data_IF_523667057803
#
_entry.id   IF_523667057803
#
_cell.length_a   1.000
_cell.length_b   1.000
_cell.length_c   1.000
_cell.angle_alpha   90.00
_cell.angle_beta   90.00
_cell.angle_gamma   90.00
#
_symmetry.space_group_name_H-M   'P 1'
#
loop_
_entity.id
_entity.type
_entity.pdbx_description
1 polymer ?
#
# COMPACT_ATOMS: atom_id res chain seq x y z
N UNK A 1 1.19 0.89 -15.37
CA UNK A 1 -0.70 0.75 -15.36
C UNK A 1 -0.92 0.98 -16.52
N UNK A 2 -1.61 0.60 -17.29
CA UNK A 2 -1.94 0.18 -18.40
C UNK A 2 -3.06 1.86 -18.71
N UNK A 3 -3.10 2.43 -19.91
CA UNK A 3 -4.15 3.88 -20.03
C UNK A 3 -5.58 3.03 -19.77
N UNK A 4 -6.19 3.68 -18.58
CA UNK A 4 -7.18 2.87 -18.17
C UNK A 4 -8.86 3.89 -19.12
N UNK A 5 -7.75 5.13 -19.51
CA UNK A 5 -8.81 5.99 -20.42
C UNK A 5 -9.10 4.91 -21.81
N UNK A 6 -8.20 4.47 -21.88
CA UNK A 6 -8.50 3.88 -23.64
C UNK A 6 -9.01 2.02 -23.51
N UNK A 7 -9.23 1.69 -22.17
CA UNK A 7 -9.55 0.63 -21.85
C UNK A 7 -11.01 0.77 -23.09
N UNK A 8 -11.61 -0.05 -23.68
CA UNK A 8 -12.83 -0.30 -23.98
C UNK A 8 -14.38 -0.96 -23.13
N UNK A 9 -15.22 0.09 -23.11
CA UNK A 9 -16.10 -0.66 -22.62
C UNK A 9 -16.60 -2.38 -22.90
N UNK A 10 -16.48 -2.97 -22.08
CA UNK A 10 -16.58 -4.64 -22.20
C UNK A 10 -15.67 -5.18 -22.35
N UNK A 11 -14.22 -4.80 -22.07
CA UNK A 11 -13.51 -5.29 -22.04
C UNK A 11 -12.84 -6.02 -20.63
N UNK A 12 -12.32 -7.19 -20.78
CA UNK A 12 -11.78 -8.11 -19.53
C UNK A 12 -10.12 -7.48 -18.99
N UNK A 13 -10.23 -7.58 -17.80
CA UNK A 13 -9.34 -6.58 -17.05
C UNK A 13 -8.74 -7.47 -15.96
N UNK A 14 -7.45 -7.77 -15.91
CA UNK A 14 -6.75 -8.70 -14.96
C UNK A 14 -5.75 -7.94 -13.99
N UNK A 15 -5.84 -7.68 -12.86
CA UNK A 15 -5.00 -7.15 -11.68
C UNK A 15 -4.47 -8.24 -11.41
N UNK A 16 -2.86 -7.17 -11.60
CA UNK A 16 -1.53 -8.15 -11.19
C UNK A 16 -1.67 -8.89 -9.87
N UNK A 17 -0.66 -9.78 -9.41
CA UNK A 17 -0.34 -10.29 -8.04
C UNK A 17 -0.13 -9.40 -7.21
N UNK A 18 0.60 -8.29 -7.35
CA UNK A 18 0.87 -7.40 -6.16
C UNK A 18 -0.27 -5.72 -6.09
N UNK A 19 -1.23 -6.13 -6.90
CA UNK A 19 -2.74 -5.31 -6.81
C UNK A 19 -1.91 -3.78 -7.45
N UNK A 20 -2.75 -2.95 -7.75
CA UNK A 20 -3.19 -1.64 -7.75
C UNK A 20 -4.17 -0.63 -6.80
N UNK A 21 -3.16 0.40 -6.97
CA UNK A 21 -3.99 1.35 -6.24
C UNK A 21 -5.85 1.11 -6.30
N UNK A 22 -6.30 1.55 -5.13
CA UNK A 22 -7.82 1.91 -4.88
C UNK A 22 -8.43 2.67 -5.75
N UNK A 23 -8.00 3.53 -6.46
CA UNK A 23 -8.49 5.00 -7.67
C UNK A 23 -8.53 4.32 -8.74
N UNK A 24 -7.34 2.99 -9.24
CA UNK A 24 -7.48 2.31 -10.64
C UNK A 24 -8.52 1.45 -10.27
N UNK A 25 -9.00 0.75 -9.28
CA UNK A 25 -10.02 0.01 -9.12
C UNK A 25 -11.42 0.87 -9.27
N UNK A 26 -11.82 1.76 -8.60
CA UNK A 26 -12.29 2.45 -8.75
C UNK A 26 -12.88 2.82 -10.25
N UNK A 27 -12.03 3.81 -11.06
CA UNK A 27 -12.09 3.68 -12.20
C UNK A 27 -12.33 2.51 -13.18
N UNK A 28 -11.77 1.39 -12.98
CA UNK A 28 -12.39 0.26 -13.92
C UNK A 28 -13.80 0.10 -13.80
N UNK A 29 -14.12 -0.15 -12.85
CA UNK A 29 -15.93 -0.34 -12.37
C UNK A 29 -16.65 0.82 -13.24
N UNK A 30 -16.49 2.00 -12.96
CA UNK A 30 -16.90 2.81 -13.82
C UNK A 30 -17.03 2.57 -15.49
N UNK A 31 -15.97 1.90 -15.82
CA UNK A 31 -15.96 2.08 -17.33
C UNK A 31 -16.69 0.00 -17.62
N UNK A 32 -17.47 -0.19 -16.73
CA UNK A 32 -18.01 -1.08 -17.07
C UNK A 32 -17.41 -2.17 -18.00
N UNK A 33 -16.06 -2.48 -17.07
CA UNK A 33 -15.23 -3.95 -17.73
C UNK A 33 -15.00 -4.72 -16.75
N UNK A 34 -14.90 -6.08 -17.23
CA UNK A 34 -14.94 -7.24 -16.26
C UNK A 34 -14.13 -7.24 -15.85
N UNK A 35 -13.75 -7.12 -14.13
CA UNK A 35 -12.13 -7.54 -13.38
C UNK A 35 -12.07 -8.90 -12.86
N UNK A 36 -10.92 -9.21 -13.18
CA UNK A 36 -10.36 -10.46 -12.95
C UNK A 36 -8.94 -10.12 -11.47
N UNK A 37 -9.59 -10.06 -10.45
CA UNK A 37 -8.49 -9.22 -9.43
C UNK A 37 -7.28 -10.50 -9.08
N UNK A 38 -6.59 -10.79 -9.60
CA UNK A 38 -5.09 -11.62 -9.56
C UNK A 38 -4.83 -10.99 -8.20
N UNK A 39 -4.64 -10.44 -7.43
CA UNK A 39 -3.91 -9.62 -6.24
C UNK A 39 -3.55 -10.78 -5.59
N UNK A 40 -2.32 -11.25 -4.50
CA UNK A 40 -2.48 -11.97 -3.68
C UNK A 40 -2.80 -11.91 -2.54
N UNK A 41 -3.59 -12.24 -1.87
CA UNK A 41 -3.91 -12.77 -1.19
C UNK A 41 -4.30 -11.44 0.45
N UNK A 42 -2.57 -12.36 0.84
CA UNK A 42 -1.63 -11.45 1.76
C UNK A 42 -1.43 -9.71 1.49
N UNK A 43 -1.22 -9.14 -0.07
CA UNK A 43 -1.60 -8.08 -0.77
C UNK A 43 -2.66 -7.32 -0.07
N UNK A 44 -4.03 -8.16 -0.66
CA UNK A 44 -5.15 -7.46 -0.61
C UNK A 44 -5.93 -7.48 1.01
N UNK A 45 -4.70 -8.06 1.84
CA UNK A 45 -4.86 -7.93 3.61
C UNK A 45 -4.55 -6.30 3.83
N UNK A 46 -3.19 -6.44 3.34
CA UNK A 46 -2.65 -5.08 3.50
C UNK A 46 -3.21 -3.77 2.77
N UNK A 47 -3.64 -3.97 1.74
CA UNK A 47 -4.64 -2.79 1.59
C UNK A 47 -5.67 -2.42 2.17
N UNK A 48 -6.48 -3.85 2.59
CA UNK A 48 -7.72 -3.42 3.41
C UNK A 48 -7.23 -3.12 4.84
N UNK A 49 -6.14 -3.11 5.65
CA UNK A 49 -5.77 -3.09 6.72
C UNK A 49 -5.47 -0.69 6.66
N UNK A 50 -4.70 -1.18 5.67
CA UNK A 50 -3.72 0.33 5.31
C UNK A 50 -5.27 1.55 5.17
N UNK A 51 -6.50 0.70 4.24
CA UNK A 51 -7.62 1.87 3.98
C UNK A 51 -8.67 2.22 5.41
N UNK A 52 -8.48 1.05 6.59
CA UNK A 52 -9.20 1.41 7.49
C UNK A 52 -8.90 2.09 8.10
N UNK A 53 -7.26 1.71 8.69
CA UNK A 53 -6.60 2.47 9.17
C UNK A 53 -6.49 4.02 9.06
N UNK A 54 -6.14 4.49 7.88
CA UNK A 54 -5.99 5.71 7.00
C UNK A 54 -7.40 6.12 7.51
N UNK A 55 -8.38 6.09 7.49
CA UNK A 55 -9.67 6.38 7.82
C UNK A 55 -9.66 6.90 8.74
N UNK A 56 -9.63 6.01 9.95
CA UNK A 56 -10.05 5.96 11.25
C UNK A 56 -8.62 6.99 11.46
N UNK A 57 -8.08 7.78 10.91
CA UNK A 57 -6.74 8.68 11.47
C UNK A 57 -5.38 8.15 11.57
N UNK A 58 -5.09 7.02 11.20
CA UNK A 58 -3.71 6.75 11.28
C UNK A 58 -2.81 6.91 11.03
N UNK A 59 -1.23 7.59 11.07
CA UNK A 59 -0.33 7.58 9.70
C UNK A 59 0.28 6.49 9.57
N UNK A 60 0.43 5.94 8.03
CA UNK A 60 0.57 5.11 7.58
C UNK A 60 2.52 4.97 7.08
N UNK A 61 2.86 3.77 7.83
CA UNK A 61 3.80 3.27 7.46
C UNK A 61 4.11 2.66 6.63
N UNK A 62 5.44 2.13 5.72
CA UNK A 62 5.42 1.27 4.57
C UNK A 62 6.50 0.94 4.52
N UNK A 63 7.08 -0.39 5.28
CA UNK A 63 8.69 -1.07 4.82
C UNK A 63 8.66 -1.61 3.85
N UNK A 64 9.58 -0.98 2.94
CA UNK A 64 9.56 -1.37 1.91
C UNK A 64 10.46 -0.73 0.73
N UNK A 65 10.62 -0.78 -0.29
CA UNK A 65 10.99 -0.28 -1.65
C UNK A 65 10.13 0.66 -2.27
N UNK A 66 10.56 2.28 -2.19
CA UNK A 66 9.83 3.23 -2.76
C UNK A 66 9.14 2.63 -3.99
N UNK A 67 10.46 2.00 -4.84
CA UNK A 67 9.89 2.19 -6.42
C UNK A 67 9.39 0.73 -6.78
N UNK A 68 8.90 -0.02 -5.98
CA UNK A 68 8.40 -1.37 -6.13
C UNK A 68 6.74 -1.01 -6.26
N UNK A 69 6.21 -1.29 -7.28
CA UNK A 69 4.96 -2.10 -7.79
C UNK A 69 4.06 -2.13 -6.60
N UNK A 70 4.43 -3.40 -5.56
CA UNK A 70 3.32 -3.98 -4.29
C UNK A 70 3.44 -2.46 -3.75
N UNK A 71 4.46 -1.83 -3.14
CA UNK A 71 4.54 -0.79 -2.31
C UNK A 71 3.36 0.49 -2.65
N UNK A 72 3.95 1.39 -4.23
CA UNK A 72 3.05 1.89 -5.12
C UNK A 72 1.84 1.58 -4.32
N UNK A 73 0.74 0.26 -5.15
CA UNK A 73 -0.12 -0.32 -4.89
C UNK A 73 -0.78 -0.29 -3.55
N UNK A 74 0.45 -0.73 -2.67
CA UNK A 74 -0.35 -0.52 -0.80
C UNK A 74 -0.52 1.22 -0.60
N UNK A 75 0.43 2.37 -1.09
CA UNK A 75 0.34 3.76 -0.75
C UNK A 75 -1.19 4.32 -1.39
N UNK A 76 -1.64 3.66 -2.39
CA UNK A 76 -2.55 4.16 -3.16
C UNK A 76 -3.87 4.02 -2.42
N UNK A 77 -4.02 3.07 -1.21
CA UNK A 77 -4.89 2.73 -0.84
C UNK A 77 -5.32 3.29 0.67
N UNK A 78 -4.09 4.65 1.02
CA UNK A 78 -4.18 5.87 1.69
C UNK A 78 -3.93 6.77 1.32
N UNK A 79 -4.18 7.23 -0.29
CA UNK A 79 -4.55 8.00 -1.12
C UNK A 79 -2.69 8.74 -1.38
N UNK A 80 -2.28 7.87 -1.20
CA UNK A 80 -0.19 8.32 -1.27
C UNK A 80 0.05 8.73 -0.29
N UNK A 81 -0.31 9.28 0.99
CA UNK A 81 0.23 9.60 1.80
C UNK A 81 0.60 8.77 2.60
N UNK A 82 1.47 7.62 2.81
CA UNK A 82 2.12 6.89 3.74
C UNK A 82 3.89 7.30 3.72
N UNK A 83 4.34 7.04 4.87
CA UNK A 83 6.23 7.15 5.02
C UNK A 83 6.42 5.99 4.65
N UNK A 84 7.36 5.81 3.21
CA UNK A 84 7.60 4.60 2.68
C UNK A 84 9.11 4.47 3.24
N UNK A 85 9.74 3.78 4.11
CA UNK A 85 11.25 3.47 4.47
C UNK A 85 11.71 2.42 4.18
N UNK A 86 13.09 2.39 4.19
CA UNK A 86 13.90 1.30 3.73
C UNK A 86 14.77 0.46 5.33
N UNK A 87 14.74 1.67 5.82
CA UNK A 87 15.61 1.27 7.67
C UNK A 87 14.95 2.28 8.21
N UNK A 88 15.27 1.91 9.65
CA UNK A 88 14.34 2.52 11.02
C UNK A 88 15.51 3.91 10.90
N UNK A 89 16.17 4.35 10.44
CA UNK A 89 17.14 5.58 10.13
C UNK A 89 16.26 6.59 9.27
N UNK A 90 15.38 5.97 8.63
CA UNK A 90 14.39 7.18 8.43
C UNK A 90 13.38 7.74 8.83
N UNK A 91 12.79 7.30 10.14
CA UNK A 91 12.24 7.29 11.20
C UNK A 91 12.38 8.16 12.01
N UNK A 92 13.90 8.49 12.06
CA UNK A 92 14.01 9.91 13.35
C UNK A 92 13.36 10.84 12.80
N UNK A 93 12.99 11.53 14.26
CA UNK A 93 12.06 12.57 14.03
C UNK A 93 10.75 13.16 13.56
N UNK A 94 10.76 11.66 12.65
CA UNK A 94 9.53 11.89 11.69
C UNK A 94 8.15 12.01 12.61
N UNK A 95 8.09 11.13 13.67
CA UNK A 95 7.09 10.74 14.63
C UNK A 95 7.00 11.26 15.99
N UNK A 96 5.55 11.62 16.43
CA UNK A 96 5.64 11.42 18.41
C UNK A 96 5.34 10.37 18.86
N UNK A 97 5.11 10.42 20.31
CA UNK A 97 4.51 9.21 21.28
C UNK A 97 3.39 9.29 20.89
N UNK A 98 2.52 10.44 20.26
CA UNK A 98 0.95 10.17 20.51
C UNK A 98 0.51 10.06 19.28
N UNK A 99 1.70 9.97 17.88
CA UNK A 99 0.80 9.76 17.18
C UNK A 99 0.36 7.90 16.75
N UNK A 100 -0.99 7.77 16.19
CA UNK A 100 -0.95 6.65 16.02
C UNK A 100 -0.83 6.23 14.70
N UNK A 101 0.00 4.97 14.69
CA UNK A 101 0.70 4.71 13.47
C UNK A 101 0.74 3.07 12.96
N UNK A 102 0.43 2.75 12.26
CA UNK A 102 -0.36 1.86 11.50
C UNK A 102 1.25 1.14 10.83
N UNK A 103 2.23 0.19 11.24
CA UNK A 103 3.06 -0.12 10.13
C UNK A 103 2.57 -1.12 9.24
N UNK A 104 3.20 -1.88 8.22
CA UNK A 104 3.02 -2.38 6.97
C UNK A 104 4.47 -2.71 6.19
N UNK A 105 4.56 -3.82 6.16
CA UNK A 105 5.09 -4.11 4.53
C UNK A 105 5.31 -4.56 3.61
N UNK A 106 6.43 -4.42 2.79
CA UNK A 106 6.19 -5.31 1.48
C UNK A 106 6.61 -6.68 2.01
N UNK A 107 5.54 -7.63 0.93
CA UNK A 107 5.88 -9.13 1.41
C UNK A 107 6.92 -10.09 0.97
N UNK A 108 7.85 -9.15 -0.04
CA UNK A 108 9.10 -9.59 0.19
C UNK A 108 10.29 -9.19 0.95
N UNK A 109 10.03 -8.14 2.21
CA UNK A 109 10.90 -7.39 2.72
C UNK A 109 12.21 -8.41 3.67
N UNK A 110 12.89 -8.25 3.47
CA UNK A 110 13.83 -9.04 4.92
C UNK A 110 13.18 -8.62 6.13
N UNK A 111 12.68 -9.84 6.76
CA UNK A 111 12.09 -9.98 8.63
C UNK A 111 12.97 -8.98 9.42
N UNK A 112 14.42 -9.19 9.57
CA UNK A 112 15.20 -8.09 10.12
C UNK A 112 15.46 -6.85 10.22
N UNK A 113 15.19 -6.51 9.22
CA UNK A 113 14.86 -5.10 8.56
C UNK A 113 13.49 -4.81 9.00
N UNK A 114 12.60 -5.43 9.20
CA UNK A 114 10.77 -5.05 9.59
C UNK A 114 11.35 -4.98 10.85
N UNK A 115 11.56 -5.99 11.72
CA UNK A 115 11.71 -6.11 12.75
C UNK A 115 12.29 -4.62 13.51
N UNK A 116 13.44 -4.04 12.85
CA UNK A 116 14.27 -2.72 13.34
C UNK A 116 13.42 -1.97 13.21
N UNK A 117 12.72 -1.56 12.01
CA UNK A 117 11.82 -0.39 11.95
C UNK A 117 10.36 -0.44 13.07
N UNK A 118 10.09 -2.11 12.76
CA UNK A 118 8.81 -1.92 14.08
C UNK A 118 9.52 -1.55 15.36
N UNK A 119 10.37 -1.97 15.85
CA UNK A 119 11.26 -2.03 17.06
C UNK A 119 11.50 -0.32 17.25
N UNK A 120 11.88 -0.19 16.77
CA UNK A 120 11.90 1.65 16.42
C UNK A 120 10.69 2.37 16.63
N UNK A 121 9.71 2.24 16.53
CA UNK A 121 8.49 2.62 16.76
C UNK A 121 7.70 2.38 17.37
N UNK A 122 8.18 1.53 18.32
CA UNK A 122 8.07 0.84 19.54
C UNK A 122 8.37 1.68 20.69
N UNK A 123 9.78 2.38 20.22
CA UNK A 123 10.25 3.02 21.39
C UNK A 123 10.43 4.79 21.27
N UNK A 124 9.38 4.80 19.92
CA UNK A 124 9.51 6.22 20.07
C UNK A 124 8.41 6.79 20.85
#
# INVERSE_FOLDING_TARGET
MEDIDNIPKGTSVAIRTHGVKKKVIDALLEREVEIFDLTCPFVKKIHNIVNEHYKNGYKIVIAGDKNHPEVDGINGWCEDTALVVEDECELKGVFNKEDKICLVSQTTLDRKTYEKIKNFLKMS
#
